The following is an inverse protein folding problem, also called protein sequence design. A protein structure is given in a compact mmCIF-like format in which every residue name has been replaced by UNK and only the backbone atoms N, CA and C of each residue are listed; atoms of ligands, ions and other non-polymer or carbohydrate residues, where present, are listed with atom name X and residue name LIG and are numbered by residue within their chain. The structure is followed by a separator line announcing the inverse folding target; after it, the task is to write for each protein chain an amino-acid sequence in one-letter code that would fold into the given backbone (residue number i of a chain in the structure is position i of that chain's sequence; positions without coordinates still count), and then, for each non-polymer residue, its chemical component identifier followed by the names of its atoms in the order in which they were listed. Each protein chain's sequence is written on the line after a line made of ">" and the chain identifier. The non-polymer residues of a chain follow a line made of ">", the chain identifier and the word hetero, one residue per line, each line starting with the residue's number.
data_IF_810774372729
#
_entry.id   IF_810774372729
#
_cell.length_a   1.000
_cell.length_b   1.000
_cell.length_c   1.000
_cell.angle_alpha   90.00
_cell.angle_beta   90.00
_cell.angle_gamma   90.00
#
_symmetry.space_group_name_H-M   'P 1'
#
loop_
_entity.id
_entity.type
_entity.pdbx_description
1 polymer ?
#
# COMPACT_ATOMS: atom_id res chain seq x y z
N UNK A 1 -20.08 -6.07 12.18
CA UNK A 1 -20.11 -4.96 12.84
C UNK A 1 -21.42 -5.20 14.33
N UNK A 2 -20.84 -5.58 15.47
CA UNK A 2 -21.59 -6.14 16.35
C UNK A 2 -21.51 -4.59 16.94
N UNK A 3 -22.74 -3.88 17.70
CA UNK A 3 -23.17 -3.00 18.97
C UNK A 3 -23.43 -4.06 19.94
N UNK A 4 -22.50 -4.35 21.31
CA UNK A 4 -23.37 -4.62 22.34
C UNK A 4 -23.64 -4.46 23.44
N UNK A 5 -24.59 -4.34 23.44
CA UNK A 5 -25.71 -3.47 24.95
C UNK A 5 -25.64 -5.15 25.77
N UNK A 6 -24.99 -4.77 27.30
CA UNK A 6 -25.08 -5.43 28.49
C UNK A 6 -25.85 -5.32 29.55
N UNK A 7 -26.30 -6.03 30.33
CA UNK A 7 -27.14 -5.65 31.56
C UNK A 7 -26.54 -6.99 32.95
N UNK A 8 -26.31 -6.14 33.86
CA UNK A 8 -25.25 -6.73 34.98
C UNK A 8 -25.37 -8.30 35.44
N UNK A 9 -26.79 -8.60 35.27
CA UNK A 9 -27.01 -10.09 36.01
C UNK A 9 -26.48 -11.65 34.94
N UNK A 10 -25.32 -11.18 34.12
CA UNK A 10 -24.58 -12.49 33.39
C UNK A 10 -23.70 -12.02 31.98
N UNK A 11 -22.69 -11.70 33.48
CA UNK A 11 -21.52 -11.09 33.15
C UNK A 11 -20.29 -11.93 33.11
N UNK A 12 -20.34 -13.19 33.94
CA UNK A 12 -19.70 -14.31 34.32
C UNK A 12 -19.35 -15.09 32.83
N UNK A 13 -20.24 -15.08 32.78
CA UNK A 13 -20.30 -16.51 31.46
C UNK A 13 -20.46 -16.10 30.43
N UNK A 14 -21.00 -15.09 30.07
CA UNK A 14 -20.50 -14.21 28.55
C UNK A 14 -19.37 -13.72 28.38
N UNK A 15 -18.51 -13.00 29.16
CA UNK A 15 -17.32 -12.60 28.88
C UNK A 15 -16.05 -13.64 28.58
N UNK A 16 -16.50 -14.69 29.24
CA UNK A 16 -15.47 -16.20 28.68
C UNK A 16 -15.86 -16.11 27.30
N UNK A 17 -16.97 -15.89 26.50
CA UNK A 17 -17.12 -16.33 25.40
C UNK A 17 -16.59 -15.18 24.63
N UNK A 18 -16.52 -14.29 24.80
CA UNK A 18 -16.25 -12.48 24.24
C UNK A 18 -14.37 -12.79 24.01
N UNK A 19 -14.09 -13.60 24.64
CA UNK A 19 -13.09 -13.85 24.87
C UNK A 19 -12.57 -15.09 24.03
N UNK A 20 -13.43 -16.01 23.75
CA UNK A 20 -13.21 -17.49 22.47
C UNK A 20 -13.41 -17.13 20.87
N UNK A 21 -14.26 -15.96 20.68
CA UNK A 21 -15.56 -16.02 19.41
C UNK A 21 -14.50 -14.49 19.15
N UNK A 22 -13.86 -14.71 17.96
CA UNK A 22 -13.42 -13.43 17.71
C UNK A 22 -13.94 -12.44 16.67
N UNK A 23 -15.09 -11.92 16.78
CA UNK A 23 -15.91 -11.35 15.78
C UNK A 23 -15.66 -9.79 15.97
N UNK A 24 -15.18 -9.05 15.80
CA UNK A 24 -14.88 -7.14 15.41
C UNK A 24 -15.81 -6.57 16.38
N UNK A 25 -15.13 -6.19 17.63
CA UNK A 25 -15.65 -5.06 18.46
C UNK A 25 -15.36 -3.98 18.02
N UNK A 26 -15.93 -3.00 17.53
CA UNK A 26 -15.54 -1.64 17.86
C UNK A 26 -15.55 -0.10 18.64
N UNK A 27 -17.05 -0.59 18.93
CA UNK A 27 -17.77 -0.27 20.64
C UNK A 27 -17.88 -0.97 21.43
N UNK A 28 -17.68 -0.99 22.80
CA UNK A 28 -17.85 -1.38 23.66
C UNK A 28 -18.29 -0.20 24.75
N UNK A 29 -19.68 -0.47 24.67
CA UNK A 29 -21.12 0.20 25.74
C UNK A 29 -21.29 -0.45 26.97
N UNK A 30 -20.96 -0.15 27.81
CA UNK A 30 -21.28 -1.20 29.14
C UNK A 30 -21.99 0.04 29.75
N UNK A 31 -23.29 -0.15 30.18
CA UNK A 31 -24.64 -0.15 30.82
C UNK A 31 -24.54 -0.81 32.48
N UNK A 32 -24.14 0.46 33.38
CA UNK A 32 -24.22 -0.10 35.02
C UNK A 32 -25.92 0.51 35.46
N UNK A 33 -26.35 -0.17 35.75
CA UNK A 33 -27.77 0.27 36.49
C UNK A 33 -27.55 0.01 37.59
N UNK A 34 -27.22 0.73 39.26
CA UNK A 34 -27.69 0.02 40.35
C UNK A 34 -28.89 0.52 40.99
N UNK A 35 -29.83 -1.12 41.05
CA UNK A 35 -31.21 -0.83 41.61
C UNK A 35 -30.91 0.01 43.14
N UNK A 36 -32.09 0.86 43.02
CA UNK A 36 -32.36 2.12 44.09
C UNK A 36 -32.48 1.35 45.30
N UNK A 37 -32.20 0.40 45.34
CA UNK A 37 -32.19 -0.19 47.27
C UNK A 37 -32.20 -0.94 47.84
N UNK A 38 -30.29 -1.58 46.94
CA UNK A 38 -29.43 -2.56 47.74
C UNK A 38 -27.59 -1.56 47.13
N UNK A 39 -27.38 -1.34 48.08
CA UNK A 39 -25.67 -0.96 48.28
C UNK A 39 -25.06 -2.24 47.86
N UNK A 40 -25.61 -2.73 47.17
CA UNK A 40 -24.48 -3.57 45.98
C UNK A 40 -23.63 -2.81 44.98
N UNK A 41 -22.75 -1.64 45.27
CA UNK A 41 -22.00 -1.69 44.73
C UNK A 41 -20.77 -3.05 43.82
N UNK A 42 -20.48 -2.71 42.66
CA UNK A 42 -20.16 -3.87 41.87
C UNK A 42 -18.89 -4.70 42.50
N UNK A 43 -19.19 -5.93 42.79
CA UNK A 43 -18.05 -6.51 43.36
C UNK A 43 -16.50 -6.56 42.70
N UNK A 44 -15.55 -5.36 44.04
CA UNK A 44 -14.57 -5.04 43.71
C UNK A 44 -13.71 -6.13 42.58
N UNK A 45 -13.56 -7.48 42.77
CA UNK A 45 -13.20 -8.51 41.86
C UNK A 45 -13.93 -8.28 40.23
N UNK A 46 -15.03 -8.28 40.61
CA UNK A 46 -15.50 -8.19 39.19
C UNK A 46 -15.23 -7.04 38.19
N UNK A 47 -14.74 -5.80 38.90
CA UNK A 47 -14.06 -4.44 37.77
C UNK A 47 -12.56 -4.79 38.00
N UNK A 48 -12.02 -5.05 38.88
CA UNK A 48 -10.91 -5.70 39.22
C UNK A 48 -10.28 -6.38 37.89
N UNK A 49 -10.96 -7.85 37.37
CA UNK A 49 -11.36 -8.80 36.50
C UNK A 49 -11.33 -8.41 35.13
N UNK A 50 -12.25 -6.90 34.32
CA UNK A 50 -12.33 -6.68 33.46
C UNK A 50 -11.16 -5.83 33.28
N UNK A 51 -10.81 -5.04 34.51
CA UNK A 51 -9.32 -3.87 33.88
C UNK A 51 -7.83 -4.48 33.84
N UNK A 52 -7.69 -6.11 34.92
CA UNK A 52 -6.14 -6.38 35.38
C UNK A 52 -6.46 -7.40 33.79
N UNK A 53 -7.68 -8.06 33.18
CA UNK A 53 -8.07 -9.24 32.31
C UNK A 53 -7.91 -9.36 31.07
N UNK A 54 -9.28 -8.29 30.54
CA UNK A 54 -10.19 -8.35 29.54
C UNK A 54 -9.38 -7.51 29.12
N UNK A 55 -9.34 -5.91 28.89
CA UNK A 55 -8.94 -5.15 28.51
C UNK A 55 -7.52 -4.99 28.08
N UNK A 56 -6.61 -5.25 28.93
CA UNK A 56 -5.16 -5.81 28.02
C UNK A 56 -5.15 -6.83 26.83
N UNK A 57 -6.18 -7.39 27.04
CA UNK A 57 -5.98 -8.81 25.98
C UNK A 57 -6.82 -8.43 24.47
N UNK A 58 -7.45 -7.29 25.00
CA UNK A 58 -8.45 -6.57 23.73
C UNK A 58 -7.28 -5.93 22.90
N UNK A 59 -6.31 -5.27 23.78
CA UNK A 59 -5.75 -4.38 23.40
C UNK A 59 -4.08 -4.51 23.13
N UNK A 60 -3.66 -5.76 23.34
CA UNK A 60 -2.75 -6.78 22.98
C UNK A 60 -2.54 -7.63 21.48
N UNK A 61 -3.63 -7.95 21.25
CA UNK A 61 -4.02 -8.37 19.90
C UNK A 61 -4.13 -7.62 18.88
N UNK A 62 -2.64 -7.46 18.29
CA UNK A 62 -2.66 -6.39 16.93
C UNK A 62 -3.21 -6.75 15.77
N UNK A 63 -4.46 -7.40 15.73
CA UNK A 63 -5.92 -7.64 14.40
C UNK A 63 -7.14 -7.39 15.38
N UNK A 64 -7.17 -7.08 16.53
CA UNK A 64 -8.16 -6.62 16.76
C UNK A 64 -8.73 -5.21 16.88
N UNK A 65 -9.82 -4.40 16.30
CA UNK A 65 -10.07 -2.88 16.11
C UNK A 65 -10.02 -2.52 17.79
N UNK A 66 -9.20 -0.96 17.58
CA UNK A 66 -9.07 -0.63 18.45
C UNK A 66 -9.99 0.16 19.18
N UNK A 67 -10.58 0.30 20.36
CA UNK A 67 -11.93 0.66 20.95
C UNK A 67 -11.93 1.57 20.89
N UNK A 68 -12.89 2.37 19.97
CA UNK A 68 -13.26 3.52 19.50
C UNK A 68 -13.85 4.68 20.77
N UNK A 69 -15.07 3.87 20.96
CA UNK A 69 -15.60 4.63 22.25
C UNK A 69 -16.09 3.63 23.45
N UNK A 70 -15.85 4.21 24.80
CA UNK A 70 -16.10 3.64 25.72
C UNK A 70 -17.41 4.59 26.54
N UNK A 71 -18.14 3.52 27.26
CA UNK A 71 -19.45 4.49 27.99
C UNK A 71 -19.55 4.15 29.54
N UNK A 72 -19.57 4.67 30.40
CA UNK A 72 -19.69 4.32 31.55
C UNK A 72 -21.00 5.26 32.25
N UNK A 73 -21.94 4.77 32.67
CA UNK A 73 -23.26 5.41 32.93
C UNK A 73 -23.84 5.61 34.59
N UNK A 74 -22.75 4.57 35.38
CA UNK A 74 -23.10 5.30 36.82
C UNK A 74 -22.16 5.25 37.80
N UNK A 75 -21.43 5.77 38.67
CA UNK A 75 -20.98 5.63 39.74
C UNK A 75 -21.28 6.38 40.82
N UNK A 76 -22.15 5.54 41.84
CA UNK A 76 -22.27 6.17 42.98
C UNK A 76 -21.57 5.71 44.00
N UNK A 77 -20.86 7.27 44.21
CA UNK A 77 -20.58 7.71 46.06
C UNK A 77 -18.95 8.27 45.73
N UNK A 78 -18.85 9.32 47.04
CA UNK A 78 -18.28 10.19 47.36
C UNK A 78 -16.48 10.00 47.30
N UNK A 79 -15.50 11.14 47.13
CA UNK A 79 -14.01 11.05 47.62
C UNK A 79 -12.98 10.27 46.79
N UNK A 80 -13.45 9.37 46.32
CA UNK A 80 -12.08 8.35 45.68
C UNK A 80 -12.15 8.36 43.71
N UNK A 81 -12.78 9.02 43.36
CA UNK A 81 -13.33 8.76 41.26
C UNK A 81 -11.31 8.70 40.74
N UNK A 82 -10.25 9.69 41.95
CA UNK A 82 -9.08 9.45 41.30
C UNK A 82 -8.32 7.84 41.67
N UNK A 83 -8.93 7.02 42.16
CA UNK A 83 -8.30 5.69 42.52
C UNK A 83 -8.82 5.31 41.83
N UNK A 84 -10.01 4.88 41.07
CA UNK A 84 -10.73 4.08 40.33
C UNK A 84 -10.77 4.06 38.88
N UNK A 85 -10.76 5.75 38.53
CA UNK A 85 -11.29 6.00 37.22
C UNK A 85 -9.77 6.31 36.28
N UNK A 86 -8.72 6.90 37.31
CA UNK A 86 -7.23 7.56 36.77
C UNK A 86 -6.96 5.98 36.11
N UNK A 87 -6.32 5.17 36.90
CA UNK A 87 -5.98 3.59 36.87
C UNK A 87 -6.40 3.21 35.32
N UNK A 88 -7.78 3.46 35.36
CA UNK A 88 -8.58 2.57 34.15
C UNK A 88 -8.12 3.89 33.00
N UNK A 89 -8.22 4.93 33.29
CA UNK A 89 -7.69 5.73 31.77
C UNK A 89 -6.58 5.92 31.28
N UNK A 90 -5.50 5.65 32.38
CA UNK A 90 -4.05 5.39 31.79
C UNK A 90 -3.63 4.18 31.07
N UNK A 91 -5.24 3.50 31.33
CA UNK A 91 -4.55 1.86 30.20
C UNK A 91 -5.42 2.12 28.66
N UNK A 92 -6.06 3.32 28.79
CA UNK A 92 -7.03 3.64 27.48
C UNK A 92 -6.09 4.16 26.43
N UNK A 93 -4.83 4.67 26.32
CA UNK A 93 -4.18 5.68 25.59
C UNK A 93 -4.31 5.92 24.58
N UNK A 94 -5.00 4.61 23.40
CA UNK A 94 -5.66 5.11 21.99
C UNK A 94 -6.82 5.34 21.87
N UNK A 95 -7.82 5.70 22.70
CA UNK A 95 -9.14 6.03 22.39
C UNK A 95 -9.34 7.32 21.60
N UNK A 96 -9.88 7.04 21.00
CA UNK A 96 -10.25 8.44 20.53
C UNK A 96 -11.82 9.19 20.49
N UNK A 97 -12.59 8.51 21.25
CA UNK A 97 -13.73 8.95 21.76
C UNK A 97 -14.13 8.23 23.41
N UNK A 98 -14.46 8.79 24.13
CA UNK A 98 -15.05 9.16 25.36
C UNK A 98 -16.32 9.30 25.87
N UNK A 99 -16.97 8.73 26.56
CA UNK A 99 -18.47 9.30 26.76
C UNK A 99 -18.61 8.90 28.29
N UNK A 100 -18.29 9.47 29.35
CA UNK A 100 -18.75 9.17 30.86
C UNK A 100 -20.23 10.11 31.70
N UNK A 101 -20.97 9.29 31.82
CA UNK A 101 -21.56 9.75 32.44
C UNK A 101 -21.64 9.30 34.57
N UNK A 102 -21.77 10.24 34.70
CA UNK A 102 -21.93 10.09 36.49
C UNK A 102 -23.30 10.69 36.72
N UNK A 103 -23.71 10.15 38.01
CA UNK A 103 -25.13 10.13 38.41
C UNK A 103 -24.59 10.03 40.14
N UNK A 104 -24.40 11.67 40.64
CA UNK A 104 -24.14 11.92 42.34
C UNK A 104 -25.20 11.59 43.32
N UNK A 105 -25.43 11.12 44.14
CA UNK A 105 -26.64 10.91 44.36
C UNK A 105 -26.82 11.15 46.29
N UNK A 106 -25.55 11.63 46.64
CA UNK A 106 -25.64 12.63 47.62
C UNK A 106 -24.51 13.98 47.62
N UNK A 107 -25.18 14.58 47.77
CA UNK A 107 -24.01 15.91 48.32
C UNK A 107 -23.59 16.47 49.42
N UNK A 108 -22.72 15.63 49.80
CA UNK A 108 -21.60 15.66 51.27
C UNK A 108 -20.59 16.50 50.55
N UNK A 109 -20.92 18.09 50.39
CA UNK A 109 -19.87 18.98 50.22
C UNK A 109 -18.27 19.26 49.60
N UNK A 110 -18.25 17.76 48.73
CA UNK A 110 -17.13 18.14 48.16
C UNK A 110 -17.22 17.92 46.72
N UNK A 111 -17.16 19.22 46.46
CA UNK A 111 -17.40 19.69 44.94
C UNK A 111 -16.86 18.79 43.95
N UNK A 112 -16.87 18.34 43.05
CA UNK A 112 -16.28 17.93 41.44
C UNK A 112 -15.50 19.00 41.35
N UNK A 113 -14.35 18.63 41.53
CA UNK A 113 -13.18 19.56 40.38
C UNK A 113 -13.30 19.28 38.94
N UNK A 114 -13.99 19.60 38.07
CA UNK A 114 -14.14 19.01 36.61
C UNK A 114 -12.89 19.82 35.95
N UNK A 115 -12.26 20.63 36.64
CA UNK A 115 -10.94 20.94 35.91
C UNK A 115 -10.03 20.14 36.18
N UNK A 116 -9.53 20.06 37.45
CA UNK A 116 -8.72 18.77 37.61
C UNK A 116 -8.63 17.22 36.81
N UNK A 117 -10.38 16.66 36.89
CA UNK A 117 -10.14 15.69 36.15
C UNK A 117 -10.41 16.11 34.57
N UNK A 118 -10.43 16.70 34.24
CA UNK A 118 -10.79 17.18 32.63
C UNK A 118 -8.95 17.50 32.54
N UNK A 119 -8.08 17.90 32.79
CA UNK A 119 -6.34 18.31 32.83
C UNK A 119 -5.96 16.65 32.54
N UNK A 120 -6.54 15.57 34.05
CA UNK A 120 -5.45 14.81 33.84
C UNK A 120 -6.50 13.31 32.78
N UNK A 121 -7.37 13.89 32.48
CA UNK A 121 -8.21 13.07 31.05
C UNK A 121 -7.07 13.25 29.76
N UNK A 122 -6.92 14.76 29.59
CA UNK A 122 -6.18 15.58 28.28
C UNK A 122 -4.63 15.00 28.75
N UNK A 123 -4.33 15.27 29.26
CA UNK A 123 -2.75 14.94 29.67
C UNK A 123 -2.67 13.31 29.44
N UNK A 124 -3.24 11.87 29.75
CA UNK A 124 -3.07 11.38 29.43
C UNK A 124 -3.47 10.77 28.87
N UNK A 125 -4.89 11.06 27.75
CA UNK A 125 -4.93 9.89 26.53
C UNK A 125 -5.22 11.07 25.36
N UNK A 126 -3.69 11.11 25.17
CA UNK A 126 -3.33 12.44 23.60
C UNK A 126 -3.91 11.85 22.45
N UNK A 127 -5.26 10.72 22.15
CA UNK A 127 -5.42 10.54 20.72
C UNK A 127 -6.92 10.97 21.25
N UNK A 128 -7.52 11.22 22.03
CA UNK A 128 -8.88 11.67 22.58
C UNK A 128 -9.00 13.09 21.86
N UNK A 129 -10.03 12.59 21.19
CA UNK A 129 -10.34 13.99 20.33
C UNK A 129 -11.70 14.22 20.29
N UNK A 130 -12.78 13.16 21.32
CA UNK A 130 -13.94 13.69 21.84
C UNK A 130 -14.39 13.21 23.28
N UNK A 131 -14.82 14.23 23.77
CA UNK A 131 -15.27 13.89 25.32
C UNK A 131 -16.98 14.40 25.67
N UNK A 132 -17.79 13.67 25.97
CA UNK A 132 -18.84 13.55 25.91
C UNK A 132 -18.87 13.13 27.75
N UNK A 133 -19.04 14.73 28.45
CA UNK A 133 -19.23 14.27 30.23
C UNK A 133 -20.49 15.27 30.64
N UNK A 134 -21.08 13.95 31.13
CA UNK A 134 -22.29 14.27 31.94
C UNK A 134 -22.66 14.20 33.16
N UNK A 135 -22.88 15.05 33.98
CA UNK A 135 -23.42 15.01 35.87
C UNK A 135 -24.73 15.09 35.57
N UNK A 136 -25.19 14.13 36.27
CA UNK A 136 -26.59 14.27 36.80
C UNK A 136 -26.71 14.09 38.16
N UNK A 137 -26.71 15.36 39.41
CA UNK A 137 -27.02 15.29 40.37
C UNK A 137 -28.39 15.70 40.59
N UNK A 138 -28.69 15.21 41.71
CA UNK A 138 -30.32 15.29 42.25
C UNK A 138 -30.56 16.49 42.04
N UNK A 139 -30.44 17.52 42.06
CA UNK A 139 -30.90 18.82 42.34
C UNK A 139 -30.58 19.97 40.85
N UNK A 140 -29.70 19.25 39.66
CA UNK A 140 -29.24 20.31 38.57
C UNK A 140 -28.88 19.43 37.37
N UNK A 141 -29.93 19.13 36.49
CA UNK A 141 -30.09 18.73 35.13
C UNK A 141 -29.06 20.14 34.41
N UNK A 142 -27.41 19.61 33.82
CA UNK A 142 -27.01 20.64 33.12
C UNK A 142 -26.36 19.35 32.20
N UNK A 143 -26.57 19.34 30.74
CA UNK A 143 -25.84 18.78 29.93
C UNK A 143 -24.70 20.02 29.79
N UNK A 144 -23.29 19.57 29.67
CA UNK A 144 -22.43 20.63 29.51
C UNK A 144 -21.68 19.97 28.65
N UNK A 145 -21.93 20.10 27.40
CA UNK A 145 -21.18 19.54 25.84
C UNK A 145 -20.34 20.93 26.10
N UNK A 146 -18.68 19.93 26.84
CA UNK A 146 -17.36 20.37 26.56
C UNK A 146 -16.59 20.28 25.47
N UNK A 147 -16.91 21.11 24.19
CA UNK A 147 -15.77 20.88 23.18
C UNK A 147 -14.35 21.30 23.68
N UNK A 148 -13.54 20.42 23.28
CA UNK A 148 -12.45 21.09 23.11
C UNK A 148 -11.31 22.03 22.69
N UNK A 149 -11.19 23.24 23.55
CA UNK A 149 -10.27 24.84 23.02
C UNK A 149 -10.06 24.28 21.80
N UNK A 150 -10.87 25.32 20.57
CA UNK A 150 -10.31 25.14 19.11
C UNK A 150 -8.76 25.58 19.25
N UNK A 151 -8.03 24.70 18.40
CA UNK A 151 -6.65 25.10 17.80
C UNK A 151 -6.32 26.35 18.14
N UNK A 152 -7.29 27.71 17.79
CA UNK A 152 -7.03 28.70 18.11
C UNK A 152 -6.96 29.49 19.40
N UNK A 153 -7.71 28.87 20.61
CA UNK A 153 -7.55 29.56 21.55
C UNK A 153 -6.38 28.76 22.62
N UNK A 154 -6.04 27.51 22.19
CA UNK A 154 -4.72 26.61 22.70
C UNK A 154 -3.53 27.82 21.84
N UNK A 155 -3.97 28.74 20.68
CA UNK A 155 -2.94 29.17 20.31
C UNK A 155 -2.52 30.90 20.59
N UNK A 156 -4.06 30.91 20.79
CA UNK A 156 -3.72 32.61 22.32
C UNK A 156 -2.47 31.88 23.84
N UNK A 157 -3.00 31.21 24.34
CA UNK A 157 -2.37 30.88 25.33
C UNK A 157 -0.67 30.93 25.06
N UNK A 158 -0.44 30.28 24.16
CA UNK A 158 1.55 30.07 23.56
C UNK A 158 1.72 31.87 23.32
N UNK A 159 1.35 32.89 22.69
CA UNK A 159 1.27 33.68 22.75
C UNK A 159 1.62 34.70 23.73
N UNK A 160 0.93 34.80 24.26
CA UNK A 160 0.58 35.31 26.16
C UNK A 160 2.09 34.87 27.22
N UNK A 161 2.77 33.56 26.66
CA UNK A 161 3.53 33.25 27.25
C UNK A 161 5.05 33.25 26.82
N UNK A 162 5.48 33.69 25.44
CA UNK A 162 6.51 33.90 25.14
C UNK A 162 6.78 33.29 23.94
N UNK A 163 6.19 32.68 23.73
CA UNK A 163 6.98 31.21 22.60
C UNK A 163 6.51 31.39 20.78
N UNK A 164 8.11 31.52 20.39
CA UNK A 164 7.69 32.12 19.06
C UNK A 164 6.61 31.14 18.30
N UNK A 165 5.87 31.99 17.88
CA UNK A 165 4.95 31.64 16.61
C UNK A 165 5.51 30.35 15.19
N UNK A 166 5.32 28.97 15.78
CA UNK A 166 5.63 28.51 14.27
C UNK A 166 4.30 28.55 13.08
N UNK A 167 4.54 29.26 11.86
CA UNK A 167 3.31 29.86 11.35
C UNK A 167 2.11 29.19 11.20
N UNK A 168 1.17 30.01 11.65
CA UNK A 168 -0.43 29.43 11.66
C UNK A 168 -0.87 28.37 11.44
N UNK A 169 -1.67 27.87 12.90
CA UNK A 169 -2.04 26.51 12.21
C UNK A 169 -3.00 26.45 11.42
N UNK A 170 -3.87 27.96 10.85
CA UNK A 170 -4.90 27.66 9.90
C UNK A 170 -4.28 27.65 8.86
N UNK A 171 -2.65 27.85 8.17
CA UNK A 171 -1.96 28.07 6.96
C UNK A 171 -1.44 26.68 7.05
N UNK A 172 -1.43 25.70 7.94
CA UNK A 172 -0.65 24.47 8.26
C UNK A 172 -2.32 23.04 7.96
N UNK A 173 -3.56 23.49 8.32
CA UNK A 173 -4.30 23.25 8.03
C UNK A 173 -4.85 23.22 6.79
N UNK A 174 -4.83 24.52 5.75
CA UNK A 174 -5.13 24.85 4.47
C UNK A 174 -3.76 23.90 3.82
N UNK A 175 -2.96 24.01 4.16
CA UNK A 175 -1.75 23.15 3.33
C UNK A 175 -2.00 21.40 3.01
N UNK A 176 -2.60 21.14 4.40
CA UNK A 176 -2.66 20.27 4.57
C UNK A 176 -4.46 19.39 3.89
N UNK A 177 -5.37 20.38 3.46
CA UNK A 177 -6.49 20.23 2.76
C UNK A 177 -5.85 20.03 1.42
N UNK A 178 -5.15 20.83 0.82
CA UNK A 178 -4.51 20.95 -0.64
C UNK A 178 -3.85 19.86 -1.20
N UNK A 179 -2.98 19.12 0.20
CA UNK A 179 -1.92 18.28 -0.51
C UNK A 179 -3.35 16.59 -0.35
N UNK A 180 -4.50 16.85 0.76
CA UNK A 180 -4.52 15.23 0.63
C UNK A 180 -5.89 15.07 -0.42
N UNK A 181 -5.69 15.10 -1.21
CA UNK A 181 -6.39 15.25 -2.36
C UNK A 181 -5.68 14.11 -3.62
N UNK A 182 -5.95 13.46 -4.84
CA UNK A 182 -5.55 12.55 -5.33
C UNK A 182 -4.47 13.10 -6.45
N UNK A 183 -4.65 14.31 -6.85
CA UNK A 183 -3.42 15.09 -7.56
C UNK A 183 -3.53 16.69 -7.41
N UNK A 184 -2.65 16.77 -6.16
CA UNK A 184 -2.58 17.89 -5.42
C UNK A 184 -1.70 18.81 -6.24
N UNK A 185 -1.97 19.93 -5.99
CA UNK A 185 -1.02 21.27 -6.63
C UNK A 185 0.22 21.22 -6.04
N UNK A 186 1.16 21.76 -7.28
CA UNK A 186 2.64 21.62 -6.79
C UNK A 186 2.97 23.05 -5.61
N UNK A 187 4.04 22.81 -4.74
CA UNK A 187 4.04 23.69 -3.24
C UNK A 187 4.44 25.12 -4.12
N UNK A 188 4.57 25.18 -5.12
CA UNK A 188 4.89 26.71 -5.81
C UNK A 188 3.40 27.45 -5.98
N UNK A 189 2.60 26.59 -6.63
CA UNK A 189 0.79 26.88 -6.96
C UNK A 189 -0.07 26.77 -5.05
N UNK A 190 0.06 26.37 -4.46
CA UNK A 190 0.13 25.98 -2.65
C UNK A 190 -0.14 27.64 -2.15
N UNK A 191 1.66 28.20 -2.44
CA UNK A 191 2.47 29.30 -1.89
C UNK A 191 1.92 30.29 -2.35
N UNK A 192 1.65 30.59 -3.36
CA UNK A 192 0.84 31.84 -4.73
C UNK A 192 -0.98 31.65 -4.01
N UNK A 193 -1.34 30.18 -3.96
CA UNK A 193 -2.22 30.52 -3.51
C UNK A 193 -2.87 30.71 -1.98
N UNK A 194 -2.44 30.18 -1.10
CA UNK A 194 -2.09 31.03 0.33
C UNK A 194 -1.62 32.43 0.99
N UNK A 195 -0.82 32.72 -0.40
CA UNK A 195 -0.24 34.18 -0.01
C UNK A 195 1.09 33.43 1.50
N UNK A 196 1.65 32.67 0.79
CA UNK A 196 2.95 32.51 1.88
C UNK A 196 4.27 31.97 1.02
N UNK A 197 5.04 31.72 1.51
CA UNK A 197 6.89 31.24 0.84
C UNK A 197 6.37 29.82 0.87
N UNK A 198 7.04 29.23 -0.47
CA UNK A 198 7.14 27.70 -0.81
C UNK A 198 8.17 27.15 0.45
N UNK A 199 8.91 27.72 1.30
CA UNK A 199 9.68 26.94 2.37
C UNK A 199 8.80 26.81 3.32
N UNK A 200 7.64 27.66 3.71
CA UNK A 200 6.54 27.19 4.60
C UNK A 200 6.05 26.06 4.09
N UNK A 201 5.17 26.22 2.88
CA UNK A 201 4.77 25.49 2.26
C UNK A 201 5.28 23.64 2.69
N UNK A 202 7.02 23.48 2.18
CA UNK A 202 7.92 22.48 2.47
C UNK A 202 7.96 22.23 3.66
N UNK A 203 7.82 23.00 5.01
CA UNK A 203 8.02 22.97 6.74
C UNK A 203 6.78 22.30 6.61
N UNK A 204 5.39 22.75 6.19
CA UNK A 204 4.50 22.21 7.01
C UNK A 204 4.31 20.28 6.47
N UNK A 205 4.61 20.59 4.89
CA UNK A 205 4.36 19.08 4.37
C UNK A 205 5.17 18.26 5.07
N UNK A 206 6.64 18.28 5.33
CA UNK A 206 7.60 17.73 6.21
C UNK A 206 7.24 17.35 7.33
N UNK A 207 6.53 18.43 8.79
CA UNK A 207 6.00 18.30 9.96
C UNK A 207 4.48 17.38 9.71
N UNK A 208 3.74 17.33 9.04
CA UNK A 208 2.31 16.70 8.48
C UNK A 208 2.78 15.24 8.43
N UNK A 209 3.78 14.85 8.17
CA UNK A 209 3.79 13.13 8.01
C UNK A 209 3.75 12.55 6.75
N UNK A 210 3.51 14.22 5.60
CA UNK A 210 3.39 13.29 4.25
C UNK A 210 4.85 13.27 3.49
N UNK A 211 5.04 11.67 2.79
CA UNK A 211 5.93 11.97 2.24
C UNK A 211 5.85 12.08 0.77
N UNK A 212 6.52 12.77 -0.03
CA UNK A 212 6.29 13.18 -0.98
C UNK A 212 6.89 12.22 -2.14
N UNK A 213 6.75 11.43 -2.74
CA UNK A 213 6.60 10.22 -3.96
C UNK A 213 6.41 11.04 -5.01
N UNK A 214 6.89 10.29 -6.01
CA UNK A 214 6.90 10.56 -7.43
C UNK A 214 5.93 9.57 -8.55
N UNK A 215 4.92 10.23 -8.84
CA UNK A 215 3.99 9.19 -9.29
C UNK A 215 4.94 8.22 -10.89
N UNK A 216 4.90 6.99 -10.24
CA UNK A 216 5.59 6.52 -11.56
C UNK A 216 4.67 6.64 -12.95
N UNK A 217 5.21 6.32 -13.92
CA UNK A 217 4.44 5.97 -15.09
C UNK A 217 4.41 4.49 -15.49
N UNK A 218 2.75 4.30 -15.36
CA UNK A 218 2.30 2.81 -15.71
C UNK A 218 1.55 2.41 -16.93
N UNK A 219 1.08 1.95 -17.42
CA UNK A 219 0.34 1.38 -18.49
C UNK A 219 -1.05 2.11 -18.27
N UNK A 220 -2.09 2.67 -19.24
CA UNK A 220 -3.79 3.12 -18.88
C UNK A 220 -4.58 1.89 -19.14
N UNK A 221 -5.28 1.65 -17.84
CA UNK A 221 -6.06 0.95 -17.86
C UNK A 221 -7.38 1.23 -18.23
N UNK A 222 -8.10 0.86 -19.11
CA UNK A 222 -9.57 0.53 -19.24
C UNK A 222 -10.49 0.12 -18.11
N UNK A 223 -11.82 0.43 -17.96
CA UNK A 223 -12.60 -0.30 -17.02
C UNK A 223 -12.55 -2.29 -17.74
N UNK A 224 -13.03 -2.34 -19.03
CA UNK A 224 -12.78 -3.48 -19.43
C UNK A 224 -11.31 -4.18 -18.87
N UNK A 225 -10.42 -3.58 -18.99
CA UNK A 225 -8.61 -3.82 -18.87
C UNK A 225 -9.08 -4.63 -17.60
N UNK A 226 -9.00 -3.56 -16.38
CA UNK A 226 -9.43 -4.19 -14.72
C UNK A 226 -10.38 -5.21 -14.19
N UNK A 227 -11.46 -5.23 -15.27
CA UNK A 227 -12.43 -6.60 -15.12
C UNK A 227 -11.74 -7.92 -15.75
N UNK A 228 -11.27 -7.69 -16.95
CA UNK A 228 -10.60 -9.09 -17.43
C UNK A 228 -9.77 -9.35 -16.51
N UNK A 229 -8.03 -8.10 -15.87
CA UNK A 229 -7.82 -8.53 -14.48
C UNK A 229 -8.07 -9.09 -14.05
N UNK A 230 -9.25 -8.53 -13.40
CA UNK A 230 -9.33 -9.44 -11.74
C UNK A 230 -9.91 -10.61 -11.96
N UNK A 231 -10.94 -11.12 -13.53
CA UNK A 231 -10.86 -12.56 -13.39
C UNK A 231 -10.24 -13.69 -13.83
N UNK A 232 -8.97 -13.35 -14.81
CA UNK A 232 -8.36 -13.84 -15.11
C UNK A 232 -7.17 -14.17 -14.26
N UNK A 233 -6.80 -13.20 -13.17
CA UNK A 233 -5.31 -13.25 -12.46
C UNK A 233 -5.62 -14.52 -11.61
N UNK A 234 -6.75 -14.85 -11.24
CA UNK A 234 -6.71 -15.94 -10.49
C UNK A 234 -6.50 -17.29 -10.80
N UNK A 235 -7.49 -17.70 -12.09
CA UNK A 235 -7.19 -18.73 -12.77
C UNK A 235 -5.70 -18.83 -12.88
N UNK A 236 -4.90 -17.49 -13.32
CA UNK A 236 -3.81 -17.81 -13.73
C UNK A 236 -2.57 -17.79 -13.09
N UNK A 237 -3.09 -17.79 -11.80
CA UNK A 237 -2.45 -17.98 -10.36
C UNK A 237 -2.38 -19.37 -10.18
N UNK A 238 -3.52 -19.77 -10.26
CA UNK A 238 -3.67 -21.57 -9.95
C UNK A 238 -2.54 -22.57 -10.82
N UNK A 239 -2.67 -21.85 -12.49
CA UNK A 239 -1.71 -22.31 -13.00
C UNK A 239 -0.31 -22.18 -12.76
N UNK A 240 0.24 -21.04 -11.88
CA UNK A 240 1.54 -21.05 -11.55
C UNK A 240 1.73 -21.36 -10.26
N UNK A 241 0.92 -21.22 -9.65
CA UNK A 241 1.29 -21.61 -7.65
C UNK A 241 1.56 -23.22 -7.58
N UNK A 242 2.15 -23.43 -6.67
CA UNK A 242 2.87 -24.46 -6.32
C UNK A 242 4.35 -25.58 -7.04
N UNK A 243 4.94 -24.32 -7.61
CA UNK A 243 6.06 -24.47 -8.19
C UNK A 243 6.00 -24.62 -9.69
N UNK A 244 4.56 -24.52 -10.04
CA UNK A 244 4.41 -25.18 -11.55
C UNK A 244 4.65 -24.09 -12.61
N UNK A 245 4.60 -22.20 -11.92
CA UNK A 245 5.38 -22.10 -12.99
C UNK A 245 6.65 -21.96 -13.64
N UNK A 246 7.41 -23.18 -12.95
CA UNK A 246 8.35 -23.99 -13.51
C UNK A 246 8.69 -24.63 -14.61
N UNK A 247 7.43 -24.71 -15.05
CA UNK A 247 6.90 -25.38 -16.67
C UNK A 247 6.79 -24.57 -17.72
N UNK A 248 6.85 -23.03 -17.14
CA UNK A 248 6.26 -22.22 -18.31
C UNK A 248 7.81 -22.01 -18.82
N UNK A 249 7.76 -21.93 -20.46
CA UNK A 249 9.03 -20.47 -21.09
C UNK A 249 7.88 -19.26 -21.11
N UNK A 250 8.45 -18.48 -20.49
CA UNK A 250 7.71 -16.94 -20.71
C UNK A 250 8.45 -16.31 -22.37
N UNK A 251 8.15 -15.48 -22.93
CA UNK A 251 8.68 -15.14 -24.08
C UNK A 251 7.89 -14.09 -24.14
N UNK A 252 8.77 -12.81 -24.87
CA UNK A 252 8.72 -11.18 -25.12
C UNK A 252 9.10 -10.65 -26.16
N UNK A 253 8.66 -9.65 -26.81
CA UNK A 253 9.60 -8.63 -27.43
C UNK A 253 10.02 -7.55 -27.18
N UNK A 254 11.10 -6.79 -26.83
CA UNK A 254 11.49 -5.68 -26.71
C UNK A 254 12.62 -5.34 -27.85
N UNK A 255 12.28 -4.01 -27.63
CA UNK A 255 13.22 -2.54 -28.49
C UNK A 255 14.38 -2.45 -27.42
N UNK A 256 15.43 -2.28 -27.90
CA UNK A 256 16.60 -1.91 -27.52
C UNK A 256 17.25 -0.67 -28.16
N UNK A 257 17.75 0.64 -28.36
CA UNK A 257 18.01 1.71 -28.62
C UNK A 257 19.75 2.14 -28.35
N UNK A 258 20.16 2.43 -29.28
CA UNK A 258 21.05 3.72 -28.63
C UNK A 258 21.29 4.63 -27.84
N UNK A 259 20.31 5.27 -27.95
CA UNK A 259 19.70 6.48 -27.12
C UNK A 259 19.95 6.20 -25.53
N UNK A 260 19.52 4.85 -25.04
CA UNK A 260 19.33 4.21 -24.01
C UNK A 260 20.99 3.79 -23.39
N UNK A 261 22.24 4.08 -23.95
CA UNK A 261 23.10 3.54 -23.30
C UNK A 261 24.20 4.97 -22.80
N UNK A 262 24.93 4.56 -22.14
CA UNK A 262 26.13 5.56 -22.10
C UNK A 262 25.72 6.35 -20.65
N UNK A 263 24.59 6.27 -20.11
CA UNK A 263 24.13 6.30 -18.45
C UNK A 263 23.84 7.98 -18.50
N UNK A 264 23.61 8.67 -18.98
CA UNK A 264 23.53 10.16 -18.66
C UNK A 264 22.31 10.74 -18.25
N UNK A 265 22.75 10.80 -16.84
CA UNK A 265 21.23 11.23 -15.87
C UNK A 265 21.17 12.41 -15.91
N UNK A 266 19.92 12.46 -15.69
CA UNK A 266 18.89 14.15 -15.57
C UNK A 266 19.58 15.13 -14.44
N UNK A 267 20.59 14.38 -13.95
CA UNK A 267 20.95 15.04 -12.36
C UNK A 267 22.58 15.15 -12.92
N UNK A 268 22.64 16.76 -12.57
CA UNK A 268 24.27 17.21 -12.35
C UNK A 268 24.43 17.86 -11.23
N UNK A 269 25.66 18.06 -10.32
CA UNK A 269 26.44 18.56 -9.20
C UNK A 269 27.01 19.27 -9.58
N UNK A 270 26.45 20.87 -9.38
CA UNK A 270 27.69 22.21 -9.92
C UNK A 270 28.00 22.57 -8.69
N UNK A 271 29.14 23.40 -8.12
CA UNK A 271 29.46 24.34 -7.51
C UNK A 271 28.99 25.48 -8.05
N UNK A 272 28.96 26.46 -7.08
CA UNK A 272 28.37 27.90 -7.11
C UNK A 272 29.87 29.05 -8.08
N UNK A 273 30.82 28.31 -8.80
CA UNK A 273 31.89 29.06 -9.33
C UNK A 273 32.22 27.82 -10.18
N UNK A 274 31.86 26.94 -10.65
CA UNK A 274 31.90 26.43 -12.25
C UNK A 274 31.51 27.29 -13.45
N UNK A 275 32.40 27.52 -14.12
CA UNK A 275 31.95 28.30 -15.83
C UNK A 275 31.53 27.40 -16.35
N UNK A 276 31.26 25.90 -16.08
CA UNK A 276 30.56 25.54 -17.10
C UNK A 276 29.49 24.80 -17.36
N UNK A 277 28.49 25.60 -18.54
CA UNK A 277 27.36 25.53 -18.56
C UNK A 277 26.75 23.74 -19.29
N UNK A 278 27.54 23.79 -20.39
CA UNK A 278 27.75 22.25 -21.35
C UNK A 278 27.55 21.02 -20.56
N UNK A 279 27.93 20.92 -19.63
CA UNK A 279 27.84 20.20 -18.42
C UNK A 279 26.22 20.40 -17.56
N UNK A 280 25.71 21.09 -18.03
CA UNK A 280 24.04 21.00 -17.28
C UNK A 280 23.26 20.77 -18.42
N UNK A 281 23.64 20.52 -19.71
CA UNK A 281 23.22 20.33 -20.98
C UNK A 281 22.83 18.98 -21.14
N UNK A 282 21.59 18.54 -21.88
CA UNK A 282 21.28 17.18 -22.00
C UNK A 282 20.72 17.48 -23.51
N UNK A 283 21.43 17.24 -24.52
CA UNK A 283 21.04 17.47 -25.98
C UNK A 283 20.18 16.05 -26.08
N UNK A 284 19.28 16.85 -26.26
CA UNK A 284 18.02 15.72 -27.18
C UNK A 284 18.00 15.65 -28.73
N UNK A 285 18.08 14.09 -28.63
CA UNK A 285 17.50 13.70 -30.40
C UNK A 285 16.55 13.66 -31.01
N UNK A 286 16.81 14.81 -31.96
CA UNK A 286 15.38 15.07 -32.81
C UNK A 286 14.88 14.38 -33.72
N UNK A 287 15.52 12.96 -33.83
CA UNK A 287 15.37 12.26 -34.95
C UNK A 287 14.89 10.39 -33.53
N UNK A 288 13.73 9.63 -34.62
CA UNK A 288 13.40 8.50 -33.88
C UNK A 288 15.03 7.66 -33.27
N UNK A 289 15.30 7.28 -32.17
CA UNK A 289 16.27 6.49 -31.59
C UNK A 289 16.49 5.83 -32.48
N UNK A 290 17.86 5.03 -33.09
CA UNK A 290 18.39 4.46 -33.80
C UNK A 290 18.08 3.08 -32.96
N UNK A 291 17.67 2.19 -33.25
CA UNK A 291 17.23 1.01 -32.33
C UNK A 291 16.99 -0.42 -33.11
N UNK A 292 16.90 -1.64 -32.27
CA UNK A 292 16.39 -2.75 -33.12
C UNK A 292 15.34 -3.70 -32.13
N UNK A 293 14.73 -4.22 -32.70
CA UNK A 293 13.87 -4.83 -31.64
C UNK A 293 14.52 -6.43 -32.10
N UNK A 294 14.05 -7.23 -30.28
CA UNK A 294 15.17 -8.30 -29.91
C UNK A 294 13.66 -9.22 -29.38
N UNK A 295 13.43 -10.20 -30.04
CA UNK A 295 12.47 -11.49 -28.94
C UNK A 295 13.51 -12.15 -28.28
N UNK A 296 12.94 -12.58 -26.87
CA UNK A 296 13.56 -14.02 -26.25
C UNK A 296 12.94 -14.32 -25.37
N UNK A 297 13.35 -15.81 -24.32
CA UNK A 297 12.35 -16.04 -23.22
C UNK A 297 13.25 -16.92 -22.47
N UNK A 298 12.70 -17.23 -21.47
CA UNK A 298 13.54 -17.68 -20.07
C UNK A 298 12.59 -18.38 -19.40
N UNK A 299 13.45 -19.43 -19.20
CA UNK A 299 12.45 -20.86 -18.37
C UNK A 299 13.44 -21.18 -17.18
N UNK A 300 12.98 -22.25 -16.10
CA UNK A 300 12.95 -22.81 -15.12
C UNK A 300 14.70 -23.78 -15.89
N UNK A 301 14.63 -23.73 -17.19
CA UNK A 301 15.84 -24.77 -17.50
C UNK A 301 16.85 -23.99 -18.62
N UNK A 302 16.22 -22.65 -18.40
CA UNK A 302 17.42 -21.72 -19.11
C UNK A 302 16.95 -20.77 -20.08
N UNK A 303 17.69 -20.07 -20.67
CA UNK A 303 17.19 -19.12 -21.59
C UNK A 303 17.71 -19.56 -23.16
N UNK A 304 16.23 -18.79 -24.14
CA UNK A 304 16.31 -19.46 -25.36
C UNK A 304 17.24 -18.36 -26.05
N UNK A 305 17.89 -18.72 -27.75
CA UNK A 305 18.86 -17.75 -28.53
C UNK A 305 17.49 -16.64 -28.50
N UNK A 306 18.27 -15.41 -28.04
CA UNK A 306 17.81 -13.98 -28.66
C UNK A 306 17.63 -14.26 -30.61
N UNK A 307 16.63 -13.57 -30.89
CA UNK A 307 15.57 -13.50 -32.71
C UNK A 307 15.58 -11.71 -32.73
N UNK A 308 17.01 -11.41 -33.46
CA UNK A 308 16.97 -9.88 -34.26
C UNK A 308 15.97 -9.77 -35.15
N UNK A 309 15.17 -8.74 -35.14
CA UNK A 309 13.93 -8.42 -35.74
C UNK A 309 14.70 -7.17 -36.84
N UNK A 310 14.94 -7.85 -38.07
CA UNK A 310 15.41 -6.60 -39.37
C UNK A 310 14.93 -5.38 -39.23
N UNK A 311 15.65 -4.36 -39.34
CA UNK A 311 14.76 -3.05 -39.25
C UNK A 311 13.94 -2.55 -40.62
N UNK A 312 12.88 -2.01 -40.17
CA UNK A 312 11.60 -2.18 -41.18
C UNK A 312 10.66 -3.05 -41.20
N UNK A 313 10.91 -4.00 -40.18
CA UNK A 313 10.24 -5.06 -40.32
C UNK A 313 8.96 -4.90 -39.32
N UNK A 314 7.70 -4.98 -39.88
CA UNK A 314 6.62 -5.25 -38.77
C UNK A 314 6.25 -6.60 -38.53
N UNK A 315 6.62 -7.06 -37.24
CA UNK A 315 6.20 -8.38 -36.70
C UNK A 315 4.83 -8.41 -37.00
N UNK A 316 4.31 -9.27 -38.12
CA UNK A 316 2.97 -9.86 -38.41
C UNK A 316 3.45 -11.63 -38.48
N UNK A 317 1.43 -11.80 -37.86
CA UNK A 317 1.87 -13.11 -37.86
C UNK A 317 2.37 -14.45 -38.68
N UNK A 318 3.00 -13.99 -39.59
CA UNK A 318 3.39 -14.84 -40.29
C UNK A 318 5.20 -15.08 -40.63
N UNK A 319 5.64 -13.54 -39.85
CA UNK A 319 6.84 -13.28 -39.43
C UNK A 319 7.05 -13.48 -38.07
N UNK A 320 6.50 -14.18 -37.15
CA UNK A 320 5.88 -14.61 -35.81
C UNK A 320 6.68 -15.98 -35.86
N UNK A 321 5.43 -16.92 -36.85
CA UNK A 321 5.55 -18.02 -36.57
C UNK A 321 6.90 -18.73 -37.51
N UNK A 322 7.12 -17.77 -38.76
CA UNK A 322 8.35 -18.46 -39.85
C UNK A 322 9.82 -17.92 -39.09
N UNK A 323 9.74 -17.06 -38.26
CA UNK A 323 11.45 -16.83 -38.31
C UNK A 323 11.28 -16.80 -36.55
N UNK A 324 10.07 -16.30 -35.38
CA UNK A 324 10.45 -16.68 -34.21
C UNK A 324 9.92 -18.31 -34.16
N UNK A 325 8.78 -19.02 -34.14
CA UNK A 325 8.52 -19.77 -33.12
C UNK A 325 8.70 -20.89 -33.92
N UNK A 326 8.77 -21.18 -35.20
CA UNK A 326 10.06 -22.05 -35.94
C UNK A 326 10.87 -22.27 -35.69
N UNK A 327 11.95 -21.39 -35.32
CA UNK A 327 13.22 -21.89 -35.00
C UNK A 327 13.42 -22.18 -33.25
N UNK A 328 12.20 -21.33 -32.60
CA UNK A 328 12.01 -21.75 -31.07
C UNK A 328 12.13 -23.24 -31.26
N UNK A 329 11.14 -23.81 -31.40
CA UNK A 329 10.42 -25.38 -31.34
C UNK A 329 11.90 -26.46 -31.86
N UNK A 330 12.40 -25.58 -33.01
CA UNK A 330 13.58 -26.36 -33.62
C UNK A 330 14.93 -26.35 -33.12
N UNK A 331 15.04 -25.26 -31.99
CA UNK A 331 16.29 -25.12 -31.28
C UNK A 331 16.65 -25.00 -30.22
N UNK A 332 15.58 -24.31 -29.59
CA UNK A 332 15.85 -23.90 -28.21
C UNK A 332 14.86 -24.81 -27.60
N UNK A 333 13.96 -25.34 -27.48
CA UNK A 333 13.15 -26.24 -26.87
C UNK A 333 13.71 -27.33 -26.76
N UNK A 334 14.24 -28.51 -27.64
CA UNK A 334 14.70 -29.37 -27.30
C UNK A 334 16.12 -29.46 -26.66
N UNK A 335 16.31 -28.31 -26.86
CA UNK A 335 17.80 -27.86 -25.69
C UNK A 335 16.89 -27.62 -24.18
N UNK A 336 16.06 -26.97 -24.06
CA UNK A 336 15.88 -26.66 -22.59
C UNK A 336 14.68 -27.32 -22.01
N UNK A 337 14.23 -28.09 -23.25
CA UNK A 337 13.14 -29.41 -22.31
C UNK A 337 13.69 -31.29 -22.97
N UNK A 338 14.58 -31.61 -23.15
CA UNK A 338 15.20 -32.72 -23.86
C UNK A 338 14.68 -33.68 -23.04
N UNK A 339 13.89 -34.44 -24.58
CA UNK A 339 12.38 -35.35 -24.26
C UNK A 339 13.31 -37.10 -23.30
N UNK A 340 14.35 -37.06 -23.18
CA UNK A 340 14.66 -38.00 -22.12
C UNK A 340 13.93 -37.33 -20.79
N UNK A 341 13.59 -36.17 -20.84
CA UNK A 341 13.20 -35.37 -19.15
C UNK A 341 11.78 -35.93 -19.19
N UNK A 342 11.23 -36.18 -20.13
CA UNK A 342 9.79 -36.20 -20.04
C UNK A 342 8.58 -35.23 -19.41
N UNK A 343 9.37 -33.87 -19.53
CA UNK A 343 8.71 -32.97 -18.89
C UNK A 343 7.96 -31.78 -19.73
N UNK A 344 6.77 -31.69 -19.41
CA UNK A 344 5.40 -30.97 -19.89
C UNK A 344 6.15 -29.74 -19.63
N UNK A 345 5.62 -28.85 -20.49
CA UNK A 345 5.97 -27.51 -20.84
C UNK A 345 4.97 -26.38 -21.60
N UNK A 346 5.17 -25.24 -21.08
CA UNK A 346 3.78 -24.65 -21.53
C UNK A 346 4.76 -23.08 -21.97
N UNK A 347 4.09 -22.54 -23.14
CA UNK A 347 4.42 -20.92 -23.68
C UNK A 347 3.67 -20.18 -22.75
N UNK A 348 4.35 -19.02 -22.70
CA UNK A 348 3.44 -17.61 -22.26
C UNK A 348 4.24 -16.49 -23.46
N UNK A 349 3.32 -16.37 -23.73
CA UNK A 349 3.54 -15.27 -24.66
C UNK A 349 2.29 -13.87 -24.33
N UNK A 350 2.44 -12.51 -24.81
CA UNK A 350 1.06 -11.54 -24.64
C UNK A 350 0.34 -11.68 -25.54
N UNK A 351 -0.64 -11.00 -25.33
CA UNK A 351 -2.10 -10.87 -26.66
C UNK A 351 -1.95 -9.88 -27.93
N UNK A 352 -0.79 -10.19 -27.97
CA UNK A 352 -0.68 -8.76 -29.52
C UNK A 352 -0.73 -9.48 -30.53
N UNK A 353 -1.60 -8.21 -31.54
CA UNK A 353 -2.42 -9.16 -32.69
C UNK A 353 -1.39 -10.37 -33.27
N UNK A 354 -0.15 -10.27 -33.28
CA UNK A 354 0.61 -11.26 -33.67
C UNK A 354 0.66 -12.57 -33.23
N UNK A 355 0.14 -12.62 -31.38
CA UNK A 355 0.30 -13.60 -30.79
C UNK A 355 -0.78 -14.45 -31.07
N UNK A 356 -1.98 -13.62 -31.27
CA UNK A 356 -3.68 -14.03 -31.08
C UNK A 356 -3.80 -14.27 -32.59
N UNK A 357 -3.44 -13.75 -33.34
CA UNK A 357 -3.69 -13.96 -34.35
C UNK A 357 -3.68 -15.81 -35.18
N UNK A 358 -4.98 -16.08 -35.76
CA UNK A 358 -5.45 -17.60 -36.25
C UNK A 358 -4.28 -18.23 -36.41
N UNK A 359 -3.65 -18.15 -37.56
CA UNK A 359 -2.60 -18.93 -37.74
C UNK A 359 -1.48 -19.02 -36.94
N UNK A 360 -1.06 -17.92 -36.06
CA UNK A 360 0.08 -17.88 -35.07
C UNK A 360 -1.20 -19.18 -33.76
N UNK A 361 -2.15 -19.21 -33.73
CA UNK A 361 -2.86 -19.62 -32.81
C UNK A 361 -2.96 -21.52 -33.29
N UNK A 362 -3.56 -21.35 -35.06
CA UNK A 362 -3.54 -22.96 -35.43
C UNK A 362 -1.84 -23.08 -35.50
N UNK A 363 -0.86 -22.60 -35.54
CA UNK A 363 0.11 -23.45 -35.74
C UNK A 363 0.49 -24.04 -34.35
N UNK A 364 0.68 -23.29 -33.09
CA UNK A 364 0.23 -23.75 -31.89
C UNK A 364 0.00 -25.19 -31.72
N UNK A 365 -1.43 -24.95 -32.23
CA UNK A 365 -2.55 -26.36 -31.50
C UNK A 365 -1.90 -27.36 -33.01
N UNK A 366 -1.45 -27.09 -33.97
CA UNK A 366 -0.93 -28.42 -34.84
C UNK A 366 0.48 -28.68 -34.43
N UNK A 367 1.18 -27.70 -33.53
CA UNK A 367 2.19 -28.52 -32.94
C UNK A 367 2.36 -28.92 -31.57
N UNK A 368 0.67 -28.99 -31.11
CA UNK A 368 0.36 -29.55 -30.02
C UNK A 368 0.93 -29.02 -28.70
N UNK A 369 0.86 -27.73 -28.95
CA UNK A 369 1.90 -26.95 -27.86
C UNK A 369 0.89 -26.42 -26.81
N UNK A 370 1.36 -26.40 -25.39
CA UNK A 370 0.44 -26.40 -24.05
C UNK A 370 0.78 -24.54 -24.17
N UNK A 371 0.15 -23.88 -23.44
CA UNK A 371 0.21 -22.09 -23.89
C UNK A 371 -0.75 -22.03 -22.83
N UNK A 372 -0.37 -20.78 -22.44
CA UNK A 372 -1.89 -19.64 -21.98
C UNK A 372 -2.31 -18.93 -23.33
N UNK A 373 -3.72 -19.21 -23.56
CA UNK A 373 -4.56 -18.58 -24.30
C UNK A 373 -4.77 -17.56 -23.91
N UNK A 374 -5.06 -16.58 -25.13
CA UNK A 374 -5.40 -14.93 -24.58
C UNK A 374 -6.78 -14.99 -24.27
N UNK A 375 -7.40 -15.77 -23.70
CA UNK A 375 -8.58 -15.90 -22.94
C UNK A 375 -8.22 -15.94 -21.32
N UNK A 376 -6.78 -16.68 -21.26
CA UNK A 376 -6.49 -16.86 -20.03
C UNK A 376 -5.13 -15.76 -19.86
N UNK A 377 -4.39 -15.10 -20.45
CA UNK A 377 -3.99 -13.80 -19.97
C UNK A 377 -4.67 -12.61 -19.97
N UNK A 378 -3.75 -12.02 -19.11
CA UNK A 378 -4.47 -10.97 -18.58
C UNK A 378 -4.19 -9.68 -19.27
N UNK A 379 -5.25 -9.02 -20.07
CA UNK A 379 -4.54 -7.51 -20.85
C UNK A 379 -3.72 -6.94 -19.86
N UNK A 380 -3.19 -5.71 -21.04
CA UNK A 380 -2.21 -4.88 -20.76
C UNK A 380 -1.89 -4.91 -19.22
N UNK A 381 -1.29 -6.12 -19.46
CA UNK A 381 -0.30 -7.13 -17.57
C UNK A 381 1.42 -6.64 -17.87
N UNK A 382 1.89 -6.06 -18.30
CA UNK A 382 3.51 -6.17 -18.30
C UNK A 382 4.28 -6.42 -16.76
N UNK A 383 3.16 -6.01 -15.67
CA UNK A 383 3.34 -5.89 -14.43
C UNK A 383 3.18 -7.47 -13.79
N UNK A 384 2.70 -8.06 -14.50
CA UNK A 384 2.57 -9.95 -14.60
C UNK A 384 3.16 -10.64 -15.42
N UNK A 385 4.12 -9.77 -16.34
CA UNK A 385 5.40 -10.82 -17.57
C UNK A 385 6.60 -10.52 -17.09
N UNK A 386 7.14 -12.20 -17.17
CA UNK A 386 8.83 -11.57 -16.15
C UNK A 386 9.69 -11.41 -17.09
N UNK A 387 9.36 -11.29 -18.01
CA UNK A 387 9.85 -10.50 -19.35
C UNK A 387 10.09 -8.72 -19.42
N UNK A 388 9.19 -8.57 -19.35
CA UNK A 388 8.75 -6.67 -19.07
C UNK A 388 9.35 -6.70 -17.81
N UNK A 389 8.50 -7.03 -16.67
CA UNK A 389 8.74 -6.47 -14.98
C UNK A 389 10.45 -6.69 -14.63
N UNK A 390 11.08 -7.45 -15.58
CA UNK A 390 12.50 -7.63 -14.93
C UNK A 390 13.44 -8.00 -15.86
N UNK A 391 13.62 -9.10 -17.14
CA UNK A 391 14.25 -9.53 -17.51
C UNK A 391 14.75 -8.32 -18.42
N UNK A 392 14.27 -7.87 -19.00
CA UNK A 392 14.49 -6.91 -20.28
C UNK A 392 14.61 -5.21 -19.24
N UNK A 393 14.09 -5.43 -18.26
CA UNK A 393 14.54 -3.93 -17.30
C UNK A 393 16.31 -4.43 -17.29
N UNK A 394 16.42 -5.38 -16.42
CA UNK A 394 17.88 -5.74 -16.38
C UNK A 394 18.83 -5.48 -17.07
N UNK A 395 18.49 -6.02 -18.50
CA UNK A 395 19.34 -6.02 -19.54
C UNK A 395 19.19 -4.35 -19.86
N UNK A 396 18.87 -3.88 -19.93
CA UNK A 396 18.95 -2.00 -20.15
C UNK A 396 19.39 -1.27 -18.79
N UNK A 397 19.65 -2.05 -17.90
CA UNK A 397 20.26 -1.35 -16.86
C UNK A 397 21.68 -1.65 -17.32
N UNK A 398 21.94 -2.81 -17.62
CA UNK A 398 23.57 -3.25 -17.78
C UNK A 398 24.15 -2.53 -19.32
N UNK A 399 22.93 -2.47 -20.48
CA UNK A 399 23.73 -1.60 -21.37
C UNK A 399 23.44 0.11 -20.85
N UNK A 400 22.56 0.25 -20.66
CA UNK A 400 22.70 1.81 -19.88
C UNK A 400 24.08 1.98 -19.05
N UNK A 401 24.99 1.13 -18.50
CA UNK A 401 26.32 1.50 -17.78
C UNK A 401 27.32 1.85 -18.72
N UNK A 402 26.81 1.25 -19.78
CA UNK A 402 28.43 1.36 -21.17
C UNK A 402 27.86 2.42 -21.81
N UNK A 403 28.98 2.75 -22.67
CA UNK A 403 28.59 3.71 -23.71
C UNK A 403 28.74 2.77 -24.97
N UNK A 404 28.03 2.76 -25.50
CA UNK A 404 27.46 2.09 -27.07
C UNK A 404 27.09 3.33 -28.15
N UNK A 405 28.18 3.30 -29.33
CA UNK A 405 28.22 4.38 -30.61
C UNK A 405 27.71 3.68 -31.94
N UNK A 406 27.28 2.47 -32.07
CA UNK A 406 26.78 1.66 -33.18
C UNK A 406 25.59 1.03 -32.58
N UNK A 407 24.84 0.35 -33.58
CA UNK A 407 23.81 -0.79 -33.34
C UNK A 407 24.72 -2.12 -33.62
N UNK A 408 25.77 -2.48 -33.76
CA UNK A 408 26.59 -3.74 -34.10
C UNK A 408 27.35 -4.10 -32.43
N UNK A 409 27.76 -3.00 -31.73
CA UNK A 409 28.25 -3.08 -30.77
C UNK A 409 27.14 -3.08 -29.77
N UNK A 410 26.44 -2.91 -29.90
CA UNK A 410 24.50 -2.84 -28.94
C UNK A 410 24.20 -3.82 -29.01
N UNK A 411 24.34 -4.61 -30.42
CA UNK A 411 24.03 -6.07 -30.23
C UNK A 411 24.79 -6.72 -29.68
N UNK A 412 26.16 -6.96 -29.96
CA UNK A 412 26.74 -7.96 -29.50
C UNK A 412 27.03 -7.61 -27.68
N UNK A 413 27.23 -6.28 -27.05
CA UNK A 413 27.07 -5.90 -25.44
C UNK A 413 25.94 -6.72 -25.28
N UNK A 414 24.73 -6.66 -25.86
CA UNK A 414 23.11 -7.37 -25.61
C UNK A 414 23.32 -8.82 -25.89
N UNK A 415 24.18 -9.55 -26.50
CA UNK A 415 24.19 -10.76 -26.42
C UNK A 415 24.83 -11.21 -25.22
N UNK A 416 26.29 -10.66 -25.03
CA UNK A 416 27.19 -10.63 -23.88
C UNK A 416 26.43 -10.67 -22.71
N UNK A 417 25.62 -9.83 -22.43
CA UNK A 417 24.87 -9.71 -21.22
C UNK A 417 23.48 -10.67 -20.90
N UNK A 418 23.16 -10.97 -22.41
CA UNK A 418 22.50 -12.39 -21.83
C UNK A 418 22.63 -13.27 -21.45
N UNK A 419 24.11 -13.86 -21.89
CA UNK A 419 24.90 -14.72 -22.07
C UNK A 419 25.42 -14.99 -20.15
N UNK A 420 25.49 -13.88 -19.85
CA UNK A 420 25.98 -13.69 -18.35
C UNK A 420 25.11 -13.59 -17.54
N UNK A 421 24.00 -13.24 -17.68
CA UNK A 421 22.54 -13.60 -16.73
C UNK A 421 22.14 -14.73 -16.11
N UNK A 422 22.37 -14.82 -15.31
CA UNK A 422 23.09 -16.57 -14.33
C UNK A 422 21.60 -16.80 -14.21
N UNK A 423 21.20 -18.02 -14.37
CA UNK A 423 20.28 -19.22 -13.78
C UNK A 423 19.67 -18.89 -12.65
N UNK A 424 19.92 -18.40 -11.48
CA UNK A 424 19.29 -18.05 -10.30
C UNK A 424 18.82 -16.44 -10.10
N UNK A 425 19.29 -15.82 -10.81
CA UNK A 425 18.62 -14.69 -11.37
C UNK A 425 17.01 -14.79 -11.96
N UNK A 426 17.28 -15.54 -13.14
CA UNK A 426 16.11 -16.02 -13.88
C UNK A 426 14.77 -16.97 -13.16
N UNK A 427 15.50 -17.20 -11.93
CA UNK A 427 14.72 -18.13 -11.46
C UNK A 427 13.92 -17.70 -10.01
N UNK A 428 14.64 -16.22 -9.52
CA UNK A 428 14.30 -15.94 -8.56
C UNK A 428 13.13 -14.61 -8.86
N UNK A 429 13.09 -14.40 -10.47
CA UNK A 429 11.85 -13.57 -11.47
C UNK A 429 11.23 -14.48 -11.54
N UNK A 430 10.91 -16.02 -11.88
CA UNK A 430 10.59 -16.39 -12.31
C UNK A 430 8.85 -17.18 -10.76
N UNK A 431 9.99 -17.44 -9.52
CA UNK A 431 9.04 -17.53 -8.45
C UNK A 431 8.53 -16.53 -7.87
N UNK A 432 8.74 -15.08 -8.44
CA UNK A 432 7.95 -14.31 -8.01
C UNK A 432 6.21 -13.91 -8.72
N UNK A 433 6.54 -14.75 -9.86
CA UNK A 433 5.19 -14.53 -10.88
C UNK A 433 4.08 -14.27 -10.49
N UNK A 434 3.90 -15.92 -9.21
CA UNK A 434 2.80 -16.20 -8.90
C UNK A 434 1.88 -14.95 -8.27
N UNK A 435 3.20 -14.86 -7.40
CA UNK A 435 2.97 -13.76 -6.06
C UNK A 435 2.50 -12.75 -6.56
N UNK A 436 3.06 -11.96 -8.21
CA UNK A 436 2.67 -10.67 -8.79
C UNK A 436 1.32 -10.90 -9.31
N UNK A 437 0.81 -12.03 -10.02
CA UNK A 437 -0.81 -12.35 -10.34
C UNK A 437 -1.63 -12.47 -9.07
N UNK A 438 -0.93 -12.93 -8.04
CA UNK A 438 -2.14 -13.07 -7.36
C UNK A 438 -2.61 -11.49 -6.39
N UNK A 439 -1.21 -10.29 -6.29
CA UNK A 439 -1.43 -9.42 -6.06
C UNK A 439 -2.42 -8.37 -7.46
N UNK A 440 -2.65 -8.31 -8.44
CA UNK A 440 -3.55 -8.15 -9.29
C UNK A 440 -5.30 -8.56 -9.36
N UNK A 441 -5.30 -9.76 -8.98
CA UNK A 441 -6.25 -10.59 -7.82
C UNK A 441 -6.54 -9.65 -6.80
N UNK A 442 -5.38 -9.54 -5.68
CA UNK A 442 -6.46 -8.62 -4.61
C UNK A 442 -6.04 -7.16 -5.10
N UNK A 443 -5.54 -6.28 -5.91
CA UNK A 443 -6.10 -5.64 -6.06
C UNK A 443 -6.90 -5.17 -6.80
N UNK A 444 -8.00 -5.98 -7.22
CA UNK A 444 -9.02 -5.94 -7.89
C UNK A 444 -8.61 -5.67 -9.33
N UNK A 445 -7.69 -5.97 -9.92
CA UNK A 445 -7.55 -6.24 -11.95
C UNK A 445 -6.23 -4.54 -11.51
N UNK A 446 -6.36 -3.59 -10.36
CA UNK A 446 -5.82 -2.41 -11.17
C UNK A 446 -4.06 -3.22 -10.63
N UNK A 447 -3.23 -2.04 -10.80
CA UNK A 447 -1.33 -1.78 -11.07
C UNK A 447 -1.69 -2.08 -9.78
N UNK A 448 -0.04 -2.84 -9.47
CA UNK A 448 0.58 -3.70 -8.67
C UNK A 448 1.86 -2.96 -8.25
N UNK A 449 2.50 -2.11 -9.10
CA UNK A 449 3.95 -1.51 -8.72
C UNK A 449 4.09 -0.99 -7.63
N UNK A 450 3.12 -0.30 -7.02
CA UNK A 450 3.54 0.43 -6.22
C UNK A 450 3.07 -0.15 -4.41
N UNK A 451 2.76 -1.66 -4.47
CA UNK A 451 2.27 -2.20 -3.53
C UNK A 451 3.60 -3.86 -3.47
N UNK A 452 4.29 -3.57 -4.26
CA UNK A 452 5.35 -4.55 -4.41
C UNK A 452 6.60 -4.45 -3.32
#
# INVERSE_FOLDING_TARGET
>A
MVDILYSLMDINERLNRLVLDSLYIRNLDMTMKSSSDDTSSIPEQVLNRICKEVLPRIHHHKKLPKLKSFSLISLDYTCHYDDEIIPLLRRLINLEELILSLSVIRVDLTCIDGAHLYEEIRIRLPRLNKLIFSINTAVIKKNIKIDFPSNEDIQRSFIERGYQQIGSYANSTKVIKKIDVEDPPTQRAIAKDLHISQSTVSNIIKNSGFTLRKKQKVQKLTSSNIMKRRQRSFQLYLRLACGRYKKFITTDEAWFYLDGTGGRRKVCYIKKTDPDYDRMIIQQNTSRPKGFMVWGGVSSQGKTALRFVAPGTKVNSNYYVNKVLKPFLAQDVPRLFPKRRKMKWFLHQDSAPSHTAEQTIRFLEQNKIHYITPQEWMPASPDAAPMDYSIWGYLKQQLNKIHIDSLDELKKKLLSEWRKMSQTYIDKVLASWPRRVLMIYKARGSHIEHRL
#
